data_IF_092135579370
#
_entry.id   IF_092135579370
#
_cell.length_a   1.000
_cell.length_b   1.000
_cell.length_c   1.000
_cell.angle_alpha   90.00
_cell.angle_beta   90.00
_cell.angle_gamma   90.00
#
_symmetry.space_group_name_H-M   'P 1'
#
loop_
_entity.id
_entity.type
_entity.pdbx_description
1 polymer ?
#
# COMPACT_ATOMS: atom_id res chain seq x y z
N UNK A 1 -17.35 13.27 -4.22
CA UNK A 1 -18.25 14.44 -4.71
C UNK A 1 -18.61 15.40 -3.81
N UNK A 2 -19.56 14.80 -2.73
CA UNK A 2 -19.81 15.94 -1.57
C UNK A 2 -18.07 16.41 -1.26
N UNK A 3 -16.87 15.92 -0.84
CA UNK A 3 -15.89 16.26 0.35
C UNK A 3 -15.30 17.11 -1.03
N UNK A 4 -14.87 16.57 -1.92
CA UNK A 4 -13.62 17.08 -3.19
C UNK A 4 -14.49 17.22 -4.29
N UNK A 5 -15.96 17.84 -4.74
CA UNK A 5 -16.43 18.35 -5.69
C UNK A 5 -16.45 16.68 -6.89
N UNK A 6 -17.46 17.82 -8.28
CA UNK A 6 -18.09 16.53 -9.19
C UNK A 6 -16.61 16.00 -10.18
N UNK A 7 -15.47 16.96 -10.26
CA UNK A 7 -14.24 16.98 -11.08
C UNK A 7 -13.29 15.47 -10.00
N UNK A 8 -13.49 15.54 -8.82
CA UNK A 8 -12.92 14.05 -8.40
C UNK A 8 -13.71 12.96 -8.64
N UNK A 9 -14.25 12.86 -9.32
CA UNK A 9 -15.42 11.98 -9.23
C UNK A 9 -14.92 11.27 -11.01
N UNK A 10 -14.24 11.51 -11.31
CA UNK A 10 -13.20 10.89 -12.76
C UNK A 10 -12.64 9.73 -12.34
N UNK A 11 -12.51 9.21 -13.20
CA UNK A 11 -11.90 7.16 -13.23
C UNK A 11 -10.50 7.52 -13.37
N UNK A 12 -9.56 7.06 -13.02
CA UNK A 12 -7.94 6.27 -13.54
C UNK A 12 -8.32 4.68 -14.08
N UNK A 13 -6.95 4.48 -14.65
CA UNK A 13 -7.09 3.39 -15.39
C UNK A 13 -7.86 2.24 -15.41
N UNK A 14 -8.12 1.31 -13.93
CA UNK A 14 -8.69 0.63 -13.42
C UNK A 14 -9.91 1.30 -13.17
N UNK A 15 -10.48 2.30 -13.56
CA UNK A 15 -12.15 2.57 -13.37
C UNK A 15 -12.28 3.09 -11.99
N UNK A 16 -11.37 3.29 -10.78
CA UNK A 16 -11.60 3.42 -9.75
C UNK A 16 -11.48 5.19 -9.53
N UNK A 17 -11.89 5.74 -8.39
CA UNK A 17 -12.32 7.18 -8.51
C UNK A 17 -10.60 7.37 -8.09
N UNK A 18 -10.28 9.32 -8.59
CA UNK A 18 -8.99 9.50 -8.67
C UNK A 18 -9.35 10.89 -8.00
N UNK A 19 -9.78 10.83 -7.13
CA UNK A 19 -9.44 12.64 -6.25
C UNK A 19 -8.35 12.87 -5.87
N UNK A 20 -7.93 14.46 -6.22
CA UNK A 20 -6.89 14.89 -5.68
C UNK A 20 -6.52 14.97 -4.23
N UNK A 21 -6.38 13.87 -3.58
CA UNK A 21 -5.51 13.50 -2.41
C UNK A 21 -4.31 13.50 -2.16
N UNK A 22 -3.51 13.77 -1.20
CA UNK A 22 -1.95 13.54 -1.27
C UNK A 22 -2.08 12.36 -0.22
N UNK A 23 -2.70 12.67 0.90
CA UNK A 23 -2.61 11.61 2.38
C UNK A 23 -3.00 10.59 1.79
N UNK A 24 -2.51 9.09 2.26
CA UNK A 24 -3.13 7.74 2.02
C UNK A 24 -4.03 7.50 2.81
N UNK A 25 -3.82 7.86 4.33
CA UNK A 25 -4.79 7.85 4.83
C UNK A 25 -6.08 8.08 4.59
N UNK A 26 -6.31 9.30 4.10
CA UNK A 26 -7.73 10.63 3.61
C UNK A 26 -8.23 9.37 2.39
N UNK A 27 -7.37 8.69 1.56
CA UNK A 27 -8.21 7.45 0.97
C UNK A 27 -8.84 6.03 1.66
N UNK A 28 -8.33 5.96 2.75
CA UNK A 28 -9.16 5.06 3.24
C UNK A 28 -10.09 5.23 4.31
N UNK A 29 -9.81 6.91 4.84
CA UNK A 29 -11.03 7.15 5.71
C UNK A 29 -12.11 7.55 4.36
N UNK A 30 -12.34 7.61 3.04
CA UNK A 30 -13.24 7.58 2.56
C UNK A 30 -13.94 6.22 1.95
N UNK A 31 -12.96 5.38 2.01
CA UNK A 31 -13.51 3.96 1.91
C UNK A 31 -14.57 3.74 2.75
N UNK A 32 -13.50 3.44 4.05
CA UNK A 32 -14.33 2.66 5.36
C UNK A 32 -15.54 3.95 6.01
N UNK A 33 -15.87 5.15 5.13
CA UNK A 33 -16.84 5.83 5.21
C UNK A 33 -17.68 5.89 4.36
N UNK A 34 -17.60 5.22 3.33
CA UNK A 34 -18.29 4.51 2.35
C UNK A 34 -19.05 3.14 2.42
N UNK A 35 -18.25 2.67 3.28
CA UNK A 35 -18.60 0.90 3.29
C UNK A 35 -20.00 0.92 4.19
N UNK A 36 -19.42 2.48 5.65
CA UNK A 36 -20.35 2.33 6.81
C UNK A 36 -21.66 2.98 6.10
N UNK A 37 -21.56 3.52 5.00
CA UNK A 37 -22.77 4.62 4.52
C UNK A 37 -23.41 3.52 4.00
N UNK A 38 -23.33 2.72 3.20
CA UNK A 38 -23.56 1.58 1.94
C UNK A 38 -24.07 0.47 3.11
N UNK A 39 -23.79 0.86 4.42
CA UNK A 39 -24.16 -0.62 5.56
C UNK A 39 -23.85 -1.71 5.64
N UNK A 40 -22.36 -2.23 5.41
CA UNK A 40 -21.54 -3.18 5.50
C UNK A 40 -20.17 -2.87 6.26
N UNK A 41 -19.88 -2.55 6.96
CA UNK A 41 -19.37 -2.30 7.89
C UNK A 41 -18.57 -3.82 8.78
N UNK A 42 -19.73 -4.65 9.00
CA UNK A 42 -18.69 -5.94 9.02
C UNK A 42 -18.61 -6.98 8.22
N UNK A 43 -19.03 -6.74 7.09
CA UNK A 43 -18.75 -7.15 5.59
C UNK A 43 -17.67 -7.04 4.55
N UNK A 44 -17.23 -6.07 4.37
CA UNK A 44 -16.43 -5.67 3.27
C UNK A 44 -14.64 -4.67 4.72
N UNK A 45 -14.03 -5.57 3.98
CA UNK A 45 -12.43 -5.65 4.34
C UNK A 45 -11.61 -4.94 3.63
N UNK A 46 -10.46 -4.25 3.90
CA UNK A 46 -9.62 -2.85 2.48
C UNK A 46 -8.22 -3.86 2.32
N UNK A 47 -7.79 -4.22 0.80
CA UNK A 47 -6.61 -4.19 0.28
C UNK A 47 -6.66 -2.87 -0.08
N UNK A 48 -5.11 -3.07 0.21
CA UNK A 48 -3.98 -1.78 -0.88
C UNK A 48 -2.84 -2.23 -1.60
N UNK A 49 -2.75 -2.31 -3.08
CA UNK A 49 -1.60 -2.13 -3.41
C UNK A 49 -0.39 -0.55 -3.29
N UNK A 50 0.21 -0.55 -2.80
CA UNK A 50 1.17 0.07 -2.61
C UNK A 50 2.04 0.41 -3.80
N UNK A 51 3.10 -0.23 -4.74
CA UNK A 51 3.36 -0.47 -5.71
C UNK A 51 4.81 0.55 -5.15
N UNK A 52 5.07 -0.04 -4.27
CA UNK A 52 6.36 0.90 -3.63
C UNK A 52 7.28 0.83 -3.98
N UNK A 53 7.80 0.30 -5.02
CA UNK A 53 8.93 0.53 -6.37
C UNK A 53 8.97 1.61 -7.29
N UNK A 54 7.71 2.12 -7.13
CA UNK A 54 7.32 2.88 -7.80
C UNK A 54 7.75 4.12 -7.53
N UNK A 55 8.26 4.74 -5.99
CA UNK A 55 8.32 5.98 -5.47
C UNK A 55 9.42 5.41 -4.57
N UNK A 56 10.21 4.19 -4.71
CA UNK A 56 11.56 3.96 -4.39
C UNK A 56 12.90 4.98 -4.73
N UNK A 57 13.20 5.66 -3.92
CA UNK A 57 14.58 6.59 -4.58
C UNK A 57 15.44 6.55 -3.13
N UNK A 58 16.81 6.31 -3.64
CA UNK A 58 18.12 6.58 -2.84
C UNK A 58 18.06 5.73 -1.76
N UNK A 59 17.20 4.49 -1.74
CA UNK A 59 17.11 3.73 -0.11
C UNK A 59 16.06 4.24 0.75
N UNK A 60 14.89 5.09 -0.04
CA UNK A 60 14.24 5.55 0.89
C UNK A 60 12.88 5.62 -0.32
N UNK A 61 11.73 5.90 0.09
CA UNK A 61 10.54 6.09 0.01
C UNK A 61 10.11 7.63 -0.38
N UNK A 62 10.02 8.13 -0.93
CA UNK A 62 8.78 9.66 -1.72
C UNK A 62 7.11 9.25 -2.01
N UNK A 63 6.36 9.64 -1.04
CA UNK A 63 5.04 9.41 -0.74
C UNK A 63 4.78 10.10 -1.34
N UNK A 64 4.82 11.68 -1.89
CA UNK A 64 4.85 12.62 -2.93
C UNK A 64 5.72 12.52 -4.24
N UNK A 65 6.07 11.63 -4.54
CA UNK A 65 7.00 11.23 -6.14
C UNK A 65 6.54 11.84 -7.19
N UNK A 66 4.89 12.37 -7.64
CA UNK A 66 4.34 12.69 -8.65
C UNK A 66 4.41 14.50 -8.57
N UNK A 67 4.69 14.46 -7.51
CA UNK A 67 5.28 16.49 -7.58
C UNK A 67 6.65 16.51 -7.60
N UNK A 68 7.24 17.61 -8.00
CA UNK A 68 8.52 18.05 -8.09
C UNK A 68 9.52 17.11 -6.62
N UNK A 69 10.72 16.60 -7.59
CA UNK A 69 11.49 15.83 -6.22
C UNK A 69 11.97 16.71 -5.54
N UNK A 70 11.69 16.08 -4.14
CA UNK A 70 12.48 17.14 -2.62
C UNK A 70 12.57 15.70 -2.10
N UNK A 71 14.31 15.63 -1.76
CA UNK A 71 14.75 14.18 -0.68
C UNK A 71 14.85 14.24 0.61
N UNK A 72 14.46 16.06 1.27
CA UNK A 72 13.79 15.83 2.54
C UNK A 72 12.98 15.31 2.80
N UNK A 73 11.74 14.81 1.69
CA UNK A 73 10.63 14.34 2.74
C UNK A 73 10.49 12.75 2.40
N UNK A 74 11.48 12.50 1.60
CA UNK A 74 11.94 10.91 1.83
C UNK A 74 12.05 10.45 2.90
N UNK A 75 11.47 8.97 3.36
CA UNK A 75 11.07 8.17 4.85
C UNK A 75 11.76 7.13 4.42
N UNK A 76 12.47 6.31 5.19
CA UNK A 76 12.46 5.51 5.27
C UNK A 76 12.12 3.75 5.31
N UNK A 77 12.49 3.00 5.17
CA UNK A 77 10.98 1.47 4.98
C UNK A 77 10.95 1.27 6.08
N UNK A 78 11.21 1.61 7.33
CA UNK A 78 11.22 1.49 8.85
C UNK A 78 9.63 2.49 9.19
N UNK A 79 10.29 3.83 8.69
CA UNK A 79 9.37 4.61 8.94
C UNK A 79 7.99 4.46 8.15
N UNK A 80 8.12 3.75 6.71
CA UNK A 80 6.90 3.28 5.72
C UNK A 80 6.18 2.47 6.44
N UNK A 81 6.74 1.05 7.24
CA UNK A 81 6.53 0.26 8.09
C UNK A 81 5.44 0.70 9.13
N UNK A 82 5.66 1.73 9.94
CA UNK A 82 5.29 2.24 11.14
C UNK A 82 3.92 2.95 10.28
N UNK A 83 3.97 3.21 9.29
CA UNK A 83 3.06 4.19 8.87
C UNK A 83 1.62 3.11 8.42
N UNK A 84 2.36 2.36 7.93
CA UNK A 84 1.64 0.76 7.58
C UNK A 84 0.35 0.23 8.76
N UNK A 85 1.30 -0.05 9.80
CA UNK A 85 0.72 -0.48 11.04
C UNK A 85 -0.17 0.38 11.25
N UNK A 86 0.19 1.78 11.34
CA UNK A 86 -0.90 2.66 11.86
C UNK A 86 -2.51 2.98 10.52
N UNK A 87 -2.56 2.52 9.88
CA UNK A 87 -3.22 1.96 9.21
C UNK A 87 -3.90 0.82 9.20
N UNK A 88 -3.21 -0.64 9.54
CA UNK A 88 -3.99 -1.80 9.99
C UNK A 88 -4.95 -1.39 11.04
N UNK A 89 -3.95 -0.74 12.31
CA UNK A 89 -4.81 -0.22 13.71
C UNK A 89 -6.11 0.96 13.45
N UNK A 90 -5.99 1.47 12.57
CA UNK A 90 -7.12 2.44 12.36
C UNK A 90 -8.19 2.34 11.45
N UNK A 91 -7.80 1.49 10.11
CA UNK A 91 -8.91 1.10 9.25
C UNK A 91 -9.48 -0.56 9.46
N UNK A 92 -10.02 -1.23 8.42
CA UNK A 92 -10.22 -2.74 8.30
C UNK A 92 -9.29 -3.22 7.43
N UNK A 93 -8.35 -2.83 7.35
CA UNK A 93 -7.10 -3.55 6.22
C UNK A 93 -6.74 -4.29 6.58
N UNK A 94 -6.72 -5.73 5.54
CA UNK A 94 -6.55 -7.08 5.85
C UNK A 94 -5.65 -7.44 4.66
N UNK A 95 -5.60 -6.41 3.87
CA UNK A 95 -4.10 -7.22 2.89
C UNK A 95 -3.54 -6.26 2.57
N UNK A 96 -1.65 -6.32 2.52
CA UNK A 96 -0.87 -5.00 1.62
C UNK A 96 -0.50 -5.87 0.58
N UNK A 97 -0.51 -5.08 -0.25
CA UNK A 97 0.35 -5.59 -1.52
C UNK A 97 1.79 -4.54 -2.05
N UNK A 98 3.21 -5.36 -2.27
CA UNK A 98 3.79 -4.44 -2.20
C UNK A 98 4.28 -3.33 -1.40
N UNK A 99 4.66 -3.48 0.24
CA UNK A 99 4.26 -2.58 0.54
C UNK A 99 6.21 -1.74 0.55
N UNK A 100 7.31 -2.46 0.09
CA UNK A 100 8.17 -2.28 -0.19
C UNK A 100 8.82 -2.26 -1.19
N UNK A 101 10.38 -1.77 -1.81
CA UNK A 101 10.94 -1.84 -3.08
C UNK A 101 10.98 -3.76 -3.58
N UNK A 102 11.06 -3.76 -4.72
CA UNK A 102 10.90 -5.02 -5.33
C UNK A 102 12.55 -5.76 -4.64
N UNK A 103 13.23 -4.71 -4.18
CA UNK A 103 14.64 -5.10 -4.25
C UNK A 103 15.04 -5.00 -2.96
N UNK A 104 13.75 -4.37 -1.53
CA UNK A 104 14.15 -4.34 -0.08
C UNK A 104 13.82 -5.31 0.71
N UNK A 105 14.16 -6.45 0.47
CA UNK A 105 14.36 -7.68 1.23
C UNK A 105 13.96 -7.59 2.50
N UNK A 106 15.07 -6.92 3.46
CA UNK A 106 14.90 -6.31 4.69
C UNK A 106 13.60 -5.61 5.37
N UNK A 107 13.19 -5.10 4.63
CA UNK A 107 11.79 -3.98 5.00
C UNK A 107 10.78 -5.11 5.12
N UNK A 108 10.76 -5.82 3.76
CA UNK A 108 10.03 -6.93 3.51
C UNK A 108 9.37 -7.72 5.04
N UNK A 109 11.03 -9.01 5.23
CA UNK A 109 11.00 -9.52 5.75
C UNK A 109 10.28 -9.07 7.22
N UNK A 110 10.88 -7.48 8.02
CA UNK A 110 10.24 -7.39 9.28
C UNK A 110 9.41 -7.12 9.02
N UNK A 111 8.59 -6.12 8.15
CA UNK A 111 7.08 -6.22 8.52
C UNK A 111 6.44 -7.20 8.61
N UNK A 112 6.15 -7.63 7.70
CA UNK A 112 5.89 -9.08 7.40
C UNK A 112 5.73 -10.15 8.60
N UNK A 113 7.18 -9.93 9.25
CA UNK A 113 7.09 -10.29 10.69
C UNK A 113 6.51 -10.18 11.91
N UNK A 114 5.89 -8.26 11.39
CA UNK A 114 5.41 -7.89 12.53
C UNK A 114 4.12 -7.62 12.48
N UNK A 115 3.42 -8.15 11.47
CA UNK A 115 1.78 -7.96 11.19
C UNK A 115 1.05 -9.32 11.04
N UNK A 116 0.07 -9.83 11.25
CA UNK A 116 -1.27 -10.53 10.75
C UNK A 116 -1.82 -10.42 10.04
N UNK A 117 -1.75 -10.00 8.88
CA UNK A 117 -2.69 -9.49 7.89
C UNK A 117 -2.02 -10.26 6.81
N UNK A 118 -2.49 -10.25 4.90
CA UNK A 118 -2.02 -11.33 4.05
C UNK A 118 -0.74 -9.81 3.58
N UNK A 119 0.50 -10.17 3.07
CA UNK A 119 1.53 -9.41 2.57
C UNK A 119 1.36 -9.78 1.20
N UNK A 120 1.75 -9.51 0.37
CA UNK A 120 1.04 -10.19 -1.23
C UNK A 120 2.38 -9.09 -1.88
N UNK A 121 3.55 -10.36 -2.55
CA UNK A 121 4.27 -9.41 -3.05
C UNK A 121 4.20 -9.99 -4.58
N UNK A 122 3.59 -8.65 -5.86
CA UNK A 122 3.46 -8.68 -7.37
C UNK A 122 5.11 -8.52 -7.52
N UNK A 123 5.58 -7.16 -7.79
CA UNK A 123 6.93 -6.78 -8.22
C UNK A 123 8.06 -7.36 -7.51
N UNK A 124 8.00 -7.67 -6.49
CA UNK A 124 8.58 -8.81 -5.71
C UNK A 124 9.55 -10.13 -6.13
N UNK A 125 7.85 -10.30 -6.79
CA UNK A 125 7.70 -11.76 -6.95
C UNK A 125 7.99 -12.27 -8.81
N UNK A 126 6.92 -11.16 -9.41
CA UNK A 126 7.01 -11.37 -10.76
C UNK A 126 6.73 -12.49 -11.13
N UNK A 127 5.77 -13.23 -10.60
CA UNK A 127 5.18 -14.59 -11.03
C UNK A 127 6.34 -15.90 -11.21
N UNK A 128 8.01 -15.42 -10.96
CA UNK A 128 9.33 -16.48 -10.93
C UNK A 128 9.56 -16.64 -10.00
N UNK A 129 9.57 -17.88 -10.31
CA UNK A 129 9.67 -19.32 -9.10
C UNK A 129 10.80 -19.26 -8.36
N UNK A 130 11.92 -18.64 -8.87
CA UNK A 130 13.28 -18.18 -7.71
C UNK A 130 13.17 -17.00 -7.33
N UNK A 131 12.33 -15.90 -7.47
CA UNK A 131 11.83 -14.77 -6.72
C UNK A 131 11.03 -15.61 -5.80
N UNK A 132 10.09 -16.40 -6.21
CA UNK A 132 8.60 -16.81 -4.76
C UNK A 132 9.44 -17.78 -4.02
N UNK A 133 10.85 -18.37 -4.16
CA UNK A 133 11.55 -19.21 -3.78
C UNK A 133 12.43 -18.58 -2.41
N UNK A 134 13.02 -17.48 -3.26
CA UNK A 134 13.63 -16.19 -2.28
C UNK A 134 12.77 -16.10 -1.28
N UNK A 135 11.73 -15.34 -1.52
CA UNK A 135 10.68 -14.46 -0.85
C UNK A 135 9.98 -15.78 0.36
N UNK A 136 9.69 -16.69 -0.40
CA UNK A 136 9.56 -18.24 1.46
C UNK A 136 11.00 -18.05 2.18
N UNK A 137 12.13 -18.11 1.81
CA UNK A 137 13.21 -18.73 2.37
C UNK A 137 13.33 -17.20 3.31
N UNK A 138 13.21 -15.92 3.15
CA UNK A 138 13.26 -14.47 3.09
C UNK A 138 11.93 -14.87 4.42
N UNK A 139 10.59 -15.43 4.07
CA UNK A 139 9.45 -14.95 4.89
C UNK A 139 9.29 -13.26 4.48
N UNK A 140 9.43 -12.79 3.29
CA UNK A 140 9.12 -11.58 2.65
C UNK A 140 8.03 -11.11 3.05
N UNK A 141 7.11 -12.26 1.83
CA UNK A 141 5.69 -12.00 2.18
C UNK A 141 4.84 -13.25 2.43
N UNK A 142 3.39 -13.34 2.10
CA UNK A 142 2.67 -14.46 2.77
C UNK A 142 1.79 -14.76 1.95
N UNK A 143 1.33 -13.75 0.43
CA UNK A 143 0.63 -14.18 -0.75
C UNK A 143 1.35 -13.82 -1.89
N UNK A 144 0.92 -14.55 -3.15
CA UNK A 144 1.63 -14.08 -4.15
C UNK A 144 0.36 -13.65 -5.04
N UNK A 145 0.43 -12.56 -5.50
CA UNK A 145 0.22 -12.00 -6.94
C UNK A 145 0.43 -12.66 -8.00
N UNK A 146 -0.56 -13.01 -8.91
CA UNK A 146 -0.55 -14.06 -10.55
C UNK A 146 -0.68 -13.86 -11.57
#
# INVERSE_FOLDING_TARGET
KAKYGKDATNVGDEGGFAPNILENNEALELLKSAIEKAGYPDKIIIGMDVAASEFYKAGKYDLDFKSPDDPARYITGDQLGDLYKSFIKGYPVQSIEDPFDQDDWAAWSMFTAAVDIQVVGDDLTVTNPKRIQQAVEKKACNCLLL
#
